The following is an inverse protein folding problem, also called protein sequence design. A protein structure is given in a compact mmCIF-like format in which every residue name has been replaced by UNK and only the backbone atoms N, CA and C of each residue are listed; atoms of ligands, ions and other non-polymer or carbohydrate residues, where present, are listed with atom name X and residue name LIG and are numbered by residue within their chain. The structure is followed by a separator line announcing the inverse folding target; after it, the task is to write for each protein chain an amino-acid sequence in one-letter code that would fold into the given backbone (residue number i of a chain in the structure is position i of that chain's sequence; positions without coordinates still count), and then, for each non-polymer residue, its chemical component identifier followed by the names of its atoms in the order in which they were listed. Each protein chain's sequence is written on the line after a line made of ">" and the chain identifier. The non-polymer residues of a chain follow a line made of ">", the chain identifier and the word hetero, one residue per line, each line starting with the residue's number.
data_IF_567981374881
#
_entry.id   IF_567981374881
#
_cell.length_a   1.000
_cell.length_b   1.000
_cell.length_c   1.000
_cell.angle_alpha   90.00
_cell.angle_beta   90.00
_cell.angle_gamma   90.00
#
_symmetry.space_group_name_H-M   'P 1'
#
loop_
_entity.id
_entity.type
_entity.pdbx_description
1 polymer ?
#
# COMPACT_ATOMS: atom_id res chain seq x y z
N UNK A 1 4.06 -25.39 -76.96
CA UNK A 1 4.28 -26.74 -75.70
C UNK A 1 4.21 -25.90 -74.28
N UNK A 2 3.72 -25.51 -73.54
CA UNK A 2 3.13 -25.00 -72.15
C UNK A 2 4.10 -25.19 -71.22
N UNK A 3 4.40 -24.46 -70.59
CA UNK A 3 5.27 -24.66 -69.21
C UNK A 3 4.48 -23.29 -67.94
N UNK A 4 3.53 -23.78 -67.52
CA UNK A 4 2.93 -23.29 -66.52
C UNK A 4 3.64 -23.16 -65.08
N UNK A 5 4.51 -22.00 -64.87
CA UNK A 5 4.90 -21.64 -63.68
C UNK A 5 3.79 -21.38 -62.52
N UNK A 6 3.40 -22.03 -61.65
CA UNK A 6 2.73 -22.18 -60.38
C UNK A 6 3.17 -20.83 -59.78
N UNK A 7 2.89 -19.42 -59.67
CA UNK A 7 3.56 -19.00 -58.10
C UNK A 7 2.79 -19.47 -57.26
N UNK A 8 3.45 -19.60 -56.42
CA UNK A 8 3.35 -19.98 -54.96
C UNK A 8 2.86 -18.73 -54.04
N UNK A 9 1.69 -17.73 -54.34
CA UNK A 9 1.52 -17.09 -53.52
C UNK A 9 1.50 -17.41 -51.88
N UNK A 10 3.17 -17.34 -51.10
CA UNK A 10 3.43 -17.34 -50.35
C UNK A 10 2.06 -16.63 -49.26
N UNK A 11 1.29 -16.59 -48.36
CA UNK A 11 0.51 -16.04 -47.66
C UNK A 11 1.34 -15.44 -46.78
N UNK A 12 1.16 -14.43 -46.12
CA UNK A 12 1.69 -13.36 -45.59
C UNK A 12 1.95 -14.01 -44.03
N UNK A 13 2.90 -15.00 -43.93
CA UNK A 13 3.15 -14.99 -42.39
C UNK A 13 2.75 -14.07 -41.46
N UNK A 14 2.03 -13.87 -40.67
CA UNK A 14 1.59 -13.20 -39.74
C UNK A 14 2.13 -13.50 -38.33
N UNK A 15 3.25 -12.72 -38.75
CA UNK A 15 4.89 -12.81 -37.09
C UNK A 15 3.84 -12.35 -36.01
N UNK A 16 2.94 -13.42 -35.64
CA UNK A 16 2.42 -13.22 -34.12
C UNK A 16 3.41 -13.15 -32.54
N UNK A 17 4.72 -13.74 -32.84
CA UNK A 17 5.54 -13.79 -32.25
C UNK A 17 6.54 -12.61 -31.18
N UNK A 18 6.42 -11.30 -32.38
CA UNK A 18 6.58 -9.67 -31.77
C UNK A 18 5.55 -9.25 -30.98
N UNK A 19 4.45 -9.60 -31.27
CA UNK A 19 3.28 -8.92 -30.56
C UNK A 19 2.77 -10.00 -28.97
N UNK A 20 3.19 -11.17 -28.72
CA UNK A 20 2.95 -11.83 -28.24
C UNK A 20 4.21 -11.46 -26.79
N UNK A 21 5.31 -10.84 -27.26
CA UNK A 21 6.34 -10.20 -26.75
C UNK A 21 6.31 -9.10 -26.04
N UNK A 22 5.49 -8.47 -26.44
CA UNK A 22 5.13 -7.01 -26.48
C UNK A 22 3.93 -7.17 -25.43
N UNK A 23 3.23 -7.75 -25.47
CA UNK A 23 1.80 -8.38 -24.88
C UNK A 23 2.53 -9.26 -22.94
N UNK A 24 3.70 -10.15 -23.08
CA UNK A 24 4.31 -10.55 -21.91
C UNK A 24 4.84 -9.47 -21.29
N UNK A 25 5.50 -8.20 -21.71
CA UNK A 25 6.68 -7.09 -21.06
C UNK A 25 5.62 -6.24 -20.58
N UNK A 26 4.42 -6.44 -21.07
CA UNK A 26 3.09 -5.10 -20.52
C UNK A 26 2.60 -6.04 -19.35
N UNK A 27 2.20 -6.87 -19.37
CA UNK A 27 1.76 -7.66 -18.57
C UNK A 27 3.00 -8.17 -17.12
N UNK A 28 4.09 -8.49 -17.44
CA UNK A 28 5.00 -8.21 -16.52
C UNK A 28 4.95 -7.10 -15.88
N UNK A 29 5.35 -5.81 -16.67
CA UNK A 29 5.40 -4.58 -16.09
C UNK A 29 4.00 -4.35 -15.41
N UNK A 30 2.60 -4.32 -15.84
CA UNK A 30 1.63 -4.14 -14.57
C UNK A 30 1.50 -5.40 -13.28
N UNK A 31 1.75 -6.51 -13.48
CA UNK A 31 2.59 -7.12 -12.29
C UNK A 31 2.86 -6.44 -11.29
N UNK A 32 4.40 -6.46 -11.96
CA UNK A 32 5.18 -5.59 -11.37
C UNK A 32 4.71 -3.90 -10.38
N UNK A 33 4.05 -3.18 -11.24
CA UNK A 33 2.92 -1.97 -10.86
C UNK A 33 2.19 -2.89 -9.50
N UNK A 34 1.60 -3.56 -9.88
CA UNK A 34 0.25 -3.91 -8.84
C UNK A 34 0.86 -4.54 -7.42
N UNK A 35 2.03 -4.88 -7.63
CA UNK A 35 2.70 -5.63 -6.57
C UNK A 35 3.05 -4.59 -5.34
N UNK A 36 3.36 -3.58 -5.45
CA UNK A 36 3.81 -2.42 -4.17
C UNK A 36 2.70 -1.87 -4.29
N UNK A 37 1.46 -2.14 -4.33
CA UNK A 37 0.38 -1.08 -3.54
C UNK A 37 -0.22 -2.31 -2.69
N UNK A 38 -0.11 -3.63 -3.16
CA UNK A 38 -0.89 -4.88 -2.22
C UNK A 38 -0.13 -5.14 -1.10
N UNK A 39 1.14 -4.91 -1.00
CA UNK A 39 1.53 -5.04 0.69
C UNK A 39 1.67 -4.31 1.58
N UNK A 40 0.70 -3.21 1.62
CA UNK A 40 0.44 -2.20 2.67
C UNK A 40 -0.41 -3.05 3.58
N UNK A 41 -1.28 -3.72 3.21
CA UNK A 41 -2.08 -4.23 4.29
C UNK A 41 -1.72 -5.57 4.88
N UNK A 42 -1.31 -5.06 6.28
CA UNK A 42 -1.07 -6.48 7.13
C UNK A 42 -2.39 -7.43 7.60
N UNK A 43 -2.10 -8.34 7.19
CA UNK A 43 -3.89 -9.29 6.57
C UNK A 43 -3.53 -10.15 8.21
N UNK A 44 -2.52 -9.63 9.22
CA UNK A 44 -2.86 -10.53 10.60
C UNK A 44 -3.26 -9.55 11.57
N UNK A 45 -4.40 -8.21 11.11
CA UNK A 45 -4.89 -7.36 11.96
C UNK A 45 -6.03 -7.74 11.67
N UNK A 46 -7.15 -7.82 12.65
CA UNK A 46 -8.55 -8.01 12.52
C UNK A 46 -9.09 -6.45 12.96
N UNK A 47 -9.40 -5.56 12.00
CA UNK A 47 -10.21 -4.59 12.53
C UNK A 47 -11.48 -4.57 13.09
N UNK A 48 -11.29 -3.44 14.02
CA UNK A 48 -12.89 -3.33 14.94
C UNK A 48 -13.59 -3.06 13.94
N UNK A 49 -14.79 -3.56 13.98
CA UNK A 49 -15.91 -2.89 13.13
C UNK A 49 -16.67 -1.57 13.55
N UNK A 50 -16.86 -0.56 12.60
CA UNK A 50 -17.63 0.33 12.55
C UNK A 50 -18.77 0.63 12.01
N UNK A 51 -20.25 1.11 12.28
CA UNK A 51 -20.97 0.99 11.55
C UNK A 51 -21.39 2.56 10.48
N UNK A 52 -20.81 3.55 10.84
CA UNK A 52 -20.40 4.45 10.23
C UNK A 52 -18.83 5.25 9.66
N UNK A 53 -18.45 3.83 8.95
CA UNK A 53 -17.08 4.00 8.80
C UNK A 53 -17.06 5.08 7.20
N UNK A 54 -16.67 6.15 7.31
CA UNK A 54 -16.01 6.67 5.87
C UNK A 54 -15.35 6.05 4.84
N UNK A 55 -15.48 5.78 3.33
CA UNK A 55 -14.89 5.27 2.95
C UNK A 55 -13.48 6.30 2.73
N UNK A 56 -12.28 5.85 2.75
CA UNK A 56 -10.83 6.66 2.54
C UNK A 56 -11.09 7.26 1.06
N UNK A 57 -10.05 8.24 1.00
CA UNK A 57 -9.41 8.79 -0.10
C UNK A 57 -8.40 8.47 -0.59
N UNK A 58 -8.16 8.00 -1.66
CA UNK A 58 -7.00 7.41 -1.82
C UNK A 58 -5.28 7.71 -2.33
N UNK A 59 -6.06 9.43 -2.52
CA UNK A 59 -5.28 10.11 -3.53
C UNK A 59 -4.34 10.45 -2.64
N UNK A 60 -3.78 10.56 -1.39
CA UNK A 60 -2.97 11.11 -0.43
C UNK A 60 -1.86 10.61 -0.38
N UNK A 61 -0.72 11.00 0.30
CA UNK A 61 0.53 10.65 0.87
C UNK A 61 0.17 10.17 1.96
N UNK A 62 0.45 8.49 2.01
CA UNK A 62 0.03 7.82 3.68
C UNK A 62 0.82 6.99 4.33
N UNK A 63 1.64 6.71 5.58
CA UNK A 63 1.91 5.95 6.59
C UNK A 63 0.92 5.35 7.18
N UNK A 64 0.66 3.90 7.05
CA UNK A 64 -0.10 3.29 7.57
C UNK A 64 0.73 2.32 9.11
N UNK A 65 0.01 2.58 9.97
CA UNK A 65 1.00 2.52 10.84
C UNK A 65 -0.17 0.96 11.57
N UNK A 66 0.08 -0.51 12.03
CA UNK A 66 -0.66 -1.31 12.62
C UNK A 66 0.16 -1.67 13.55
N UNK A 67 -1.21 -1.59 14.88
CA UNK A 67 -1.14 -2.03 16.05
C UNK A 67 -1.65 -3.07 16.45
N UNK A 68 -0.69 -4.27 16.16
CA UNK A 68 -1.02 -5.46 16.75
C UNK A 68 -1.16 -6.04 17.82
N UNK A 69 -1.88 -6.69 18.22
CA UNK A 69 -2.20 -7.36 19.54
C UNK A 69 -0.72 -8.66 19.57
N UNK A 70 -0.47 -8.76 20.66
CA UNK A 70 0.76 -10.43 20.60
C UNK A 70 -0.13 -10.98 21.81
N UNK A 71 -1.18 -11.90 22.04
CA UNK A 71 -1.71 -12.13 23.61
C UNK A 71 -0.71 -13.34 23.82
N UNK A 72 0.26 -13.73 23.37
CA UNK A 72 1.25 -14.61 24.29
C UNK A 72 2.38 -13.74 25.25
N UNK A 73 2.67 -12.30 24.76
CA UNK A 73 3.39 -11.16 25.42
C UNK A 73 2.76 -10.23 26.21
N UNK A 74 1.07 -9.98 25.81
CA UNK A 74 0.20 -9.32 26.51
C UNK A 74 0.71 -8.14 25.98
N UNK A 75 1.49 -7.62 24.95
CA UNK A 75 1.78 -6.20 24.64
C UNK A 75 1.41 -5.80 23.04
N UNK A 76 1.19 -4.99 22.50
CA UNK A 76 0.72 -3.92 21.28
C UNK A 76 2.33 -4.28 20.68
N UNK A 77 2.72 -4.49 19.39
CA UNK A 77 3.57 -4.64 18.56
C UNK A 77 2.90 -3.39 17.57
N UNK A 78 4.34 -2.37 16.86
CA UNK A 78 4.02 -1.65 15.71
C UNK A 78 4.46 -1.79 14.50
N UNK A 79 3.77 -1.70 13.93
CA UNK A 79 4.23 -2.25 12.53
C UNK A 79 3.77 -1.16 11.48
N UNK A 80 4.85 -0.98 10.50
CA UNK A 80 4.67 -0.22 10.17
C UNK A 80 6.17 -0.41 8.12
N UNK A 81 5.35 -0.33 7.40
CA UNK A 81 5.87 -0.60 5.92
C UNK A 81 6.43 -2.48 6.64
N UNK A 82 6.10 -3.14 6.68
CA UNK A 82 5.93 -4.44 7.40
C UNK A 82 7.69 -4.77 8.49
N UNK A 83 7.91 -3.43 8.91
CA UNK A 83 8.90 -3.60 9.33
C UNK A 83 8.40 -3.00 11.11
N UNK A 84 8.63 -4.60 11.91
CA UNK A 84 8.49 -4.06 13.11
C UNK A 84 9.49 -2.92 14.37
N UNK A 85 8.75 -2.09 14.82
CA UNK A 85 9.34 -0.74 15.95
C UNK A 85 8.59 -1.60 17.17
N UNK A 86 9.78 -1.95 18.49
CA UNK A 86 9.68 -2.49 19.59
C UNK A 86 9.46 -1.23 20.57
N UNK A 87 9.90 0.02 19.99
CA UNK A 87 10.13 1.14 20.72
C UNK A 87 9.07 2.04 20.21
N UNK A 88 8.63 3.30 20.84
CA UNK A 88 8.13 4.19 20.40
C UNK A 88 8.83 5.57 19.39
N UNK A 89 10.18 5.70 20.18
CA UNK A 89 10.95 6.71 19.29
C UNK A 89 11.42 6.01 17.96
N UNK A 90 11.52 4.84 18.04
CA UNK A 90 11.83 4.32 16.61
C UNK A 90 11.03 4.64 15.63
N UNK A 91 9.61 4.63 16.08
CA UNK A 91 8.13 4.48 15.58
C UNK A 91 8.40 5.89 14.66
N UNK A 92 8.55 6.67 16.28
CA UNK A 92 8.57 8.18 15.32
C UNK A 92 9.58 8.81 14.19
N UNK A 93 10.64 8.75 14.64
CA UNK A 93 11.61 8.43 13.73
C UNK A 93 11.37 8.36 12.37
N UNK A 94 10.82 6.74 11.88
CA UNK A 94 10.22 6.25 10.84
C UNK A 94 8.96 6.95 10.44
N UNK A 95 8.18 7.41 10.75
CA UNK A 95 6.98 8.56 10.66
C UNK A 95 7.55 9.58 10.37
N UNK A 96 8.38 10.30 10.54
CA UNK A 96 8.99 11.66 10.34
C UNK A 96 9.93 11.37 8.92
N UNK A 97 10.61 10.24 8.85
CA UNK A 97 11.24 10.09 7.46
C UNK A 97 10.29 9.81 6.30
N UNK A 98 9.04 9.19 6.33
CA UNK A 98 7.88 8.70 5.36
C UNK A 98 7.07 9.98 5.66
N UNK A 99 6.71 10.82 6.49
CA UNK A 99 6.78 12.25 5.92
C UNK A 99 7.56 12.97 4.72
N UNK A 100 8.78 13.46 5.56
CA UNK A 100 9.58 13.89 4.73
C UNK A 100 9.72 13.51 3.15
N UNK A 101 9.76 12.16 3.14
CA UNK A 101 9.76 11.39 1.42
C UNK A 101 8.35 11.82 0.82
N UNK A 102 6.80 11.62 1.54
CA UNK A 102 5.96 11.96 0.67
C UNK A 102 5.36 13.19 0.79
N UNK A 103 6.08 13.86 1.44
CA UNK A 103 6.29 15.87 0.75
C UNK A 103 6.72 15.93 -0.36
N UNK A 104 7.89 14.97 -0.38
CA UNK A 104 8.80 15.80 -1.27
C UNK A 104 8.21 14.80 -2.78
N UNK A 105 7.28 13.78 -2.39
CA UNK A 105 6.42 13.42 -3.65
C UNK A 105 5.46 13.99 -4.12
N UNK A 106 4.72 14.66 -3.56
CA UNK A 106 3.65 15.62 -3.42
C UNK A 106 3.84 16.90 -4.26
N UNK A 107 5.21 17.36 -4.18
CA UNK A 107 5.17 18.88 -4.06
C UNK A 107 4.99 19.34 -5.76
N UNK A 108 4.45 18.76 -6.63
CA UNK A 108 3.54 18.70 -7.79
C UNK A 108 2.28 19.06 -7.84
N UNK A 109 1.30 18.80 -6.79
CA UNK A 109 0.17 18.61 -6.29
C UNK A 109 -0.55 19.45 -5.23
N UNK A 110 -0.90 20.62 -5.57
CA UNK A 110 -1.58 21.64 -4.41
C UNK A 110 -2.08 20.47 -3.68
N UNK A 111 -1.89 21.04 -2.32
CA UNK A 111 -2.61 20.77 -1.23
C UNK A 111 -3.07 19.29 -0.63
N UNK A 112 -2.22 18.38 -0.63
CA UNK A 112 -2.74 17.40 0.31
C UNK A 112 -1.54 17.53 1.08
N UNK A 113 -1.61 17.50 2.28
CA UNK A 113 -1.07 16.93 3.74
C UNK A 113 -0.65 15.66 4.07
N UNK A 114 0.50 15.16 4.32
CA UNK A 114 0.84 13.85 4.05
C UNK A 114 -0.15 13.32 5.42
N UNK A 115 -0.71 12.15 5.54
CA UNK A 115 -1.34 11.35 6.53
C UNK A 115 -1.08 10.10 7.45
N UNK A 116 -1.42 9.73 8.06
CA UNK A 116 -0.68 8.39 9.19
C UNK A 116 -2.41 8.19 9.22
N UNK A 117 -2.24 6.94 8.31
CA UNK A 117 -3.47 5.97 9.36
C UNK A 117 -3.04 4.73 10.20
N UNK A 118 -4.02 4.81 11.50
CA UNK A 118 -3.72 4.01 12.10
C UNK A 118 -4.44 3.09 12.39
N UNK A 119 -3.96 1.80 12.25
CA UNK A 119 -4.85 0.57 11.83
C UNK A 119 -4.74 -0.43 13.51
N UNK A 120 -5.72 0.10 14.42
CA UNK A 120 -5.77 -0.89 15.25
C UNK A 120 -6.08 -2.23 15.40
N UNK A 121 -5.37 -3.45 15.82
CA UNK A 121 -5.92 -5.00 15.86
C UNK A 121 -7.31 -4.64 17.19
N UNK A 122 -8.48 -5.40 16.66
CA UNK A 122 -10.00 -5.47 17.51
C UNK A 122 -9.46 -5.65 19.03
N UNK A 123 -8.37 -6.34 19.34
CA UNK A 123 -7.58 -6.48 20.79
C UNK A 123 -6.83 -5.64 21.22
N UNK A 124 -6.40 -5.26 20.03
CA UNK A 124 -5.59 -4.06 20.59
C UNK A 124 -6.02 -2.95 21.86
N UNK A 125 -5.43 -2.82 22.84
CA UNK A 125 -5.43 -1.84 24.08
C UNK A 125 -5.75 -1.02 23.50
N UNK A 126 -6.73 0.61 23.84
CA UNK A 126 -6.81 1.76 23.61
C UNK A 126 -5.86 2.12 24.18
N UNK A 127 -5.42 2.06 25.08
CA UNK A 127 -3.84 2.82 25.58
C UNK A 127 -2.80 2.35 24.08
N UNK A 128 -2.46 1.69 23.70
CA UNK A 128 -1.65 0.77 22.85
C UNK A 128 -1.73 1.86 21.64
N UNK A 129 -3.32 2.14 21.07
CA UNK A 129 -3.47 2.82 20.00
C UNK A 129 -3.43 4.00 19.96
N UNK A 130 -3.45 4.68 21.79
CA UNK A 130 -3.21 6.15 21.44
C UNK A 130 -2.12 6.39 21.79
N UNK A 131 -0.97 5.58 21.53
CA UNK A 131 0.25 5.47 21.91
C UNK A 131 1.05 5.56 20.15
N UNK A 132 0.37 4.85 19.89
CA UNK A 132 0.49 5.05 18.31
C UNK A 132 0.15 6.45 17.72
N UNK A 133 -0.83 7.35 18.01
CA UNK A 133 -1.51 8.33 17.95
C UNK A 133 -0.46 9.44 18.00
N UNK A 134 -0.20 9.35 19.22
CA UNK A 134 1.32 10.04 20.20
C UNK A 134 2.39 10.45 19.32
N UNK A 135 2.90 8.73 19.35
CA UNK A 135 3.90 9.08 18.20
C UNK A 135 3.97 9.99 16.59
N UNK A 136 2.90 9.64 16.27
CA UNK A 136 2.42 9.84 14.70
C UNK A 136 2.20 12.12 14.94
N UNK A 137 1.61 12.53 16.37
CA UNK A 137 1.65 13.92 16.72
C UNK A 137 3.03 14.19 16.96
N UNK A 138 3.94 13.39 17.31
CA UNK A 138 5.55 13.70 17.89
C UNK A 138 6.15 14.18 16.44
N UNK A 139 6.05 13.07 15.14
CA UNK A 139 6.50 13.25 14.10
C UNK A 139 6.15 14.50 13.49
N UNK A 140 5.00 15.30 14.21
CA UNK A 140 4.87 16.32 13.77
C UNK A 140 3.67 16.30 12.70
N UNK A 141 2.61 14.87 12.44
CA UNK A 141 1.85 14.52 11.43
C UNK A 141 0.75 15.16 12.05
N UNK A 142 0.00 16.41 11.43
CA UNK A 142 -1.77 17.03 11.75
C UNK A 142 -2.83 16.28 11.53
N UNK A 143 -2.39 14.93 10.13
CA UNK A 143 -3.67 14.32 9.82
C UNK A 143 -3.28 12.78 10.26
N UNK A 144 -4.20 12.36 11.06
CA UNK A 144 -4.31 11.31 12.01
C UNK A 144 -5.96 10.73 11.96
N UNK A 145 -5.50 9.20 10.79
CA UNK A 145 -6.58 8.93 10.91
C UNK A 145 -6.91 7.41 11.35
N UNK A 146 -8.22 7.00 12.07
CA UNK A 146 -7.96 5.24 12.39
C UNK A 146 -9.49 5.33 11.20
N UNK A 147 -8.28 3.32 11.16
CA UNK A 147 -9.38 2.36 10.18
C UNK A 147 -9.62 1.46 10.88
N UNK A 148 -11.10 1.69 10.87
CA UNK A 148 -11.67 0.62 11.13
C UNK A 148 -12.80 -0.55 9.66
N UNK A 149 -12.80 -1.79 10.10
CA UNK A 149 -13.86 -2.25 9.12
C UNK A 149 -15.56 -1.62 9.16
N UNK A 150 -16.00 -1.46 7.97
CA UNK A 150 -17.49 -1.36 8.08
C UNK A 150 -18.44 -2.90 8.07
N UNK A 151 -19.39 -2.35 8.88
CA UNK A 151 -20.30 -3.65 8.92
C UNK A 151 -21.44 -3.49 8.12
N UNK A 152 -20.86 -4.68 7.33
CA UNK A 152 -21.86 -4.64 6.09
C UNK A 152 -23.65 -4.71 6.43
#
# INVERSE_FOLDING_TARGET
>A
MAGGGGGAEGEPEFQIAPMIDVLLVLLIFFMSITTTQVLKVDKSITLPLAPDALKKDNTRAEAIVNVRWDPAKKKADYVMDDKLYPELPELVKAISAAKKLGEAKVTRSANTTFRVVIRGDRDASAVSVSRAMNSAAEAGVSDISFSAANKD
#
